data_IF_454772105799
#
_entry.id   IF_454772105799
#
_cell.length_a   1.000
_cell.length_b   1.000
_cell.length_c   1.000
_cell.angle_alpha   90.00
_cell.angle_beta   90.00
_cell.angle_gamma   90.00
#
_symmetry.space_group_name_H-M   'P 1'
#
loop_
_entity.id
_entity.type
_entity.pdbx_description
1 polymer ?
#
# COMPACT_ATOMS: atom_id res chain seq x y z
N UNK A 1 -0.52 -8.76 -6.16
CA UNK A 1 -2.34 -8.06 -6.23
C UNK A 1 -3.00 -9.47 -5.89
N UNK A 2 -2.89 -10.89 -6.71
CA UNK A 2 -4.35 -12.03 -6.72
C UNK A 2 -3.82 -12.10 -4.98
N UNK A 3 -2.54 -11.97 -4.08
CA UNK A 3 -3.00 -12.43 -2.57
C UNK A 3 -3.47 -11.63 -1.99
N UNK A 4 -3.21 -10.15 -2.08
CA UNK A 4 -4.01 -9.43 -1.59
C UNK A 4 -5.45 -9.02 -1.50
N UNK A 5 -6.02 -8.73 -2.75
CA UNK A 5 -7.02 -9.06 -3.74
C UNK A 5 -8.43 -10.44 -2.53
N UNK A 6 -7.41 -11.42 -2.44
CA UNK A 6 -8.19 -12.88 -2.13
C UNK A 6 -8.14 -12.79 -0.39
N UNK A 7 -6.78 -12.20 0.48
CA UNK A 7 -7.88 -11.84 1.62
C UNK A 7 -8.43 -10.33 1.95
N UNK A 8 -8.51 -9.23 0.97
CA UNK A 8 -9.75 -8.84 0.90
C UNK A 8 -10.87 -9.42 1.18
N UNK A 9 -11.15 -9.83 -0.21
CA UNK A 9 -12.18 -11.09 -0.25
C UNK A 9 -12.88 -11.79 0.82
N UNK A 10 -11.90 -12.32 1.32
CA UNK A 10 -12.13 -13.43 2.51
C UNK A 10 -12.43 -12.63 3.80
N UNK A 11 -12.31 -11.98 3.77
CA UNK A 11 -12.31 -11.00 5.10
C UNK A 11 -13.59 -9.94 5.16
N UNK A 12 -13.51 -9.79 4.06
CA UNK A 12 -14.84 -8.45 3.79
C UNK A 12 -15.47 -8.49 2.52
N UNK A 13 -16.11 -9.92 2.04
CA UNK A 13 -16.64 -9.69 0.97
C UNK A 13 -16.47 -9.27 -0.28
N UNK A 14 -16.94 -9.62 -1.52
CA UNK A 14 -16.86 -9.41 -2.87
C UNK A 14 -16.86 -7.64 -3.34
N UNK A 15 -17.77 -7.44 -2.57
CA UNK A 15 -18.34 -5.81 -2.74
C UNK A 15 -17.41 -4.96 -2.90
N UNK A 16 -16.84 -4.83 -1.12
CA UNK A 16 -15.70 -4.22 -0.26
C UNK A 16 -14.27 -4.43 -1.25
N UNK A 17 -14.00 -5.86 -1.56
CA UNK A 17 -12.88 -6.58 -2.48
C UNK A 17 -12.70 -5.53 -3.82
N UNK A 18 -14.28 -5.25 -4.83
CA UNK A 18 -14.13 -4.60 -5.92
C UNK A 18 -13.61 -3.37 -5.78
N UNK A 19 -14.80 -2.91 -4.23
CA UNK A 19 -14.46 -1.10 -4.52
C UNK A 19 -12.47 -0.68 -4.30
N UNK A 20 -12.43 -1.81 -3.16
CA UNK A 20 -10.81 -1.30 -2.91
C UNK A 20 -10.36 -1.53 -4.15
N UNK A 21 -10.49 -2.58 -4.95
CA UNK A 21 -9.62 -2.66 -6.14
C UNK A 21 -9.54 -1.76 -7.17
N UNK A 22 -11.17 -0.87 -7.19
CA UNK A 22 -11.12 0.32 -8.07
C UNK A 22 -10.57 1.34 -7.46
N UNK A 23 -10.41 1.55 -6.80
CA UNK A 23 -10.06 2.26 -6.01
C UNK A 23 -8.35 2.59 -5.55
N UNK A 24 -7.54 1.77 -5.71
CA UNK A 24 -6.26 0.54 -5.89
C UNK A 24 -5.78 1.40 -7.01
N UNK A 25 -6.61 1.18 -8.14
CA UNK A 25 -6.60 1.20 -9.74
C UNK A 25 -6.30 2.43 -9.86
N UNK A 26 -7.60 2.97 -9.64
CA UNK A 26 -7.57 4.75 -9.70
C UNK A 26 -6.59 5.16 -8.73
N UNK A 27 -5.85 5.21 -7.83
CA UNK A 27 -4.32 5.45 -6.99
C UNK A 27 -3.52 5.11 -7.18
N UNK A 28 -3.38 3.84 -8.03
CA UNK A 28 -1.83 3.91 -9.11
C UNK A 28 -1.89 4.36 -10.07
N UNK A 29 -3.14 4.94 -10.87
CA UNK A 29 -3.51 5.65 -11.49
C UNK A 29 -2.25 7.21 -11.51
N UNK A 30 -3.24 7.56 -10.73
CA UNK A 30 -2.15 8.89 -9.99
C UNK A 30 -0.73 8.86 -9.55
N UNK A 31 -0.52 7.63 -9.20
CA UNK A 31 0.77 6.83 -8.51
C UNK A 31 1.56 7.28 -10.19
N UNK A 32 1.25 6.72 -10.56
CA UNK A 32 2.39 6.34 -12.40
C UNK A 32 2.01 8.25 -12.92
N UNK A 33 1.12 9.01 -12.72
CA UNK A 33 1.42 10.10 -12.87
C UNK A 33 2.18 11.16 -12.52
N UNK A 34 2.20 10.82 -10.90
CA UNK A 34 3.23 11.35 -9.61
C UNK A 34 3.79 10.80 -9.07
N UNK A 35 5.03 9.97 -8.95
CA UNK A 35 4.85 8.98 -8.13
C UNK A 35 5.07 9.45 -6.76
N UNK A 36 5.93 10.75 -6.40
CA UNK A 36 6.42 11.29 -5.58
C UNK A 36 5.24 12.17 -4.67
N UNK A 37 3.97 11.62 -5.12
CA UNK A 37 2.48 12.62 -4.30
C UNK A 37 2.65 11.59 -2.43
N UNK A 38 3.04 9.71 -2.51
CA UNK A 38 3.18 9.56 -0.80
C UNK A 38 3.79 10.00 -0.33
N UNK A 39 3.39 10.08 0.88
CA UNK A 39 4.46 10.44 1.87
C UNK A 39 5.54 9.16 2.23
N UNK A 40 6.34 9.93 2.74
CA UNK A 40 7.50 9.18 2.83
C UNK A 40 8.00 8.23 4.18
N UNK A 41 7.53 7.25 4.48
CA UNK A 41 7.71 6.84 5.63
C UNK A 41 9.24 6.56 6.61
N UNK A 42 9.66 7.46 7.33
CA UNK A 42 11.05 7.54 7.51
C UNK A 42 11.18 7.10 8.70
N UNK A 43 9.60 6.11 9.93
CA UNK A 43 10.13 5.48 10.62
C UNK A 43 10.55 4.16 10.30
N UNK A 44 9.81 3.67 8.61
CA UNK A 44 10.21 2.09 9.00
C UNK A 44 11.32 2.13 7.33
N UNK A 45 11.57 3.41 6.34
CA UNK A 45 12.51 3.35 5.65
C UNK A 45 13.87 3.01 6.56
N UNK A 46 14.66 2.63 5.24
CA UNK A 46 16.60 2.79 5.67
C UNK A 46 16.58 3.16 3.94
N UNK A 47 18.40 3.74 4.36
CA UNK A 47 18.98 4.34 3.21
C UNK A 47 18.50 3.15 1.41
N UNK A 48 18.53 2.22 1.59
CA UNK A 48 18.43 1.25 0.88
C UNK A 48 17.05 1.34 0.28
N UNK A 49 15.67 1.47 1.04
CA UNK A 49 14.45 1.60 0.84
C UNK A 49 13.72 2.32 1.68
N UNK A 50 13.41 3.53 0.79
CA UNK A 50 12.39 4.36 1.12
C UNK A 50 11.53 4.38 0.67
N UNK A 51 10.30 3.69 1.82
CA UNK A 51 8.73 3.61 1.65
C UNK A 51 8.06 4.27 1.41
N UNK A 52 7.07 4.48 0.90
CA UNK A 52 6.40 5.84 0.63
C UNK A 52 4.71 4.96 0.64
N UNK A 53 3.77 5.66 1.15
CA UNK A 53 2.66 5.61 1.42
C UNK A 53 1.43 6.64 0.60
N UNK A 54 1.13 6.30 0.44
CA UNK A 54 -1.01 7.25 0.09
C UNK A 54 -1.82 6.66 1.37
N UNK A 55 -2.40 7.58 1.67
CA UNK A 55 -3.79 7.23 2.06
C UNK A 55 -5.29 7.44 1.51
N UNK A 56 -5.78 6.60 1.36
CA UNK A 56 -7.24 6.06 0.57
C UNK A 56 -8.14 6.03 1.59
N UNK A 57 -9.17 7.02 1.27
CA UNK A 57 -10.39 7.25 1.90
C UNK A 57 -10.36 6.86 3.43
N UNK A 58 -9.41 7.46 3.83
CA UNK A 58 -8.86 7.79 5.42
C UNK A 58 -9.11 6.38 5.85
N UNK A 59 -9.11 4.96 5.41
CA UNK A 59 -9.57 3.78 5.72
C UNK A 59 -7.68 2.88 5.76
N UNK A 60 -7.22 3.17 4.51
CA UNK A 60 -6.57 2.11 3.87
C UNK A 60 -4.74 3.26 3.63
N UNK A 61 -3.23 2.51 3.78
CA UNK A 61 -2.40 2.71 2.80
C UNK A 61 -2.11 2.23 2.39
N UNK A 62 -1.77 2.98 0.58
CA UNK A 62 -0.92 2.12 -0.33
C UNK A 62 0.69 1.73 0.08
N UNK A 63 1.14 1.02 0.57
CA UNK A 63 3.00 1.28 0.56
C UNK A 63 3.51 0.60 -0.49
N UNK A 64 4.49 1.39 -1.20
CA UNK A 64 4.95 1.34 -2.22
C UNK A 64 6.79 2.19 -2.06
N UNK A 65 7.21 1.14 -3.20
CA UNK A 65 9.24 1.58 -3.36
C UNK A 65 8.93 2.77 -4.47
N UNK A 66 9.81 3.03 -4.66
CA UNK A 66 10.52 3.94 -5.99
C UNK A 66 12.06 3.08 -6.57
N UNK A 67 12.31 2.69 -7.35
CA UNK A 67 12.89 1.92 -8.08
C UNK A 67 13.03 2.44 -9.53
N UNK A 68 14.10 2.88 -9.71
CA UNK A 68 14.69 3.06 -11.79
C UNK A 68 13.33 3.22 -11.90
N UNK A 69 12.45 4.12 -11.99
CA UNK A 69 11.08 5.35 -12.46
C UNK A 69 9.80 3.76 -12.44
N UNK A 70 10.33 2.81 -11.64
CA UNK A 70 9.29 1.86 -11.26
C UNK A 70 8.42 1.82 -9.90
N UNK A 71 7.38 2.17 -10.20
CA UNK A 71 6.54 2.09 -8.91
C UNK A 71 6.31 0.65 -8.20
N UNK A 72 6.05 0.11 -7.24
CA UNK A 72 6.58 -1.15 -6.54
C UNK A 72 5.63 -1.21 -5.73
N UNK A 73 4.52 -1.49 -5.42
CA UNK A 73 3.16 -1.94 -4.80
C UNK A 73 3.59 -3.04 -3.81
N UNK A 74 4.02 -2.75 -2.27
CA UNK A 74 3.83 -3.53 -1.95
C UNK A 74 3.04 -4.14 -0.71
N UNK A 75 2.11 -3.93 -0.33
CA UNK A 75 0.95 -4.18 0.18
C UNK A 75 -0.03 -2.51 0.30
N UNK A 76 -1.38 -2.98 0.59
CA UNK A 76 -2.52 -2.31 1.04
C UNK A 76 -2.65 -2.60 2.92
N UNK A 77 -2.70 -1.25 3.35
CA UNK A 77 -2.57 -1.46 4.98
C UNK A 77 -4.07 -1.09 5.33
N UNK A 78 -4.79 -1.94 6.41
CA UNK A 78 -5.76 -1.00 7.24
C UNK A 78 -5.40 -0.55 8.48
N UNK A 79 -5.67 0.63 8.00
CA UNK A 79 -4.95 1.61 9.17
C UNK A 79 -5.87 1.76 10.91
N UNK A 80 -6.94 0.85 10.83
CA UNK A 80 -7.38 0.50 12.20
C UNK A 80 -6.31 -0.96 12.44
N UNK A 81 -5.90 -1.66 11.75
CA UNK A 81 -5.08 -2.83 11.84
C UNK A 81 -4.01 -2.14 13.03
N UNK A 82 -3.18 -3.07 14.05
CA UNK A 82 -2.33 -2.87 15.23
C UNK A 82 -0.75 -2.55 14.14
N UNK A 83 -0.39 -1.40 14.76
CA UNK A 83 1.04 -0.82 14.06
C UNK A 83 1.72 -2.00 14.19
N UNK A 84 1.74 -2.38 15.52
CA UNK A 84 3.25 -3.66 15.45
C UNK A 84 3.24 -4.25 14.45
N UNK A 85 1.84 -5.03 13.95
CA UNK A 85 2.00 -5.79 13.06
C UNK A 85 2.63 -5.04 11.59
N UNK A 86 1.86 -4.40 11.22
CA UNK A 86 2.48 -3.30 10.03
C UNK A 86 3.97 -3.59 9.95
N UNK A 87 4.47 -2.74 10.84
CA UNK A 87 6.27 -2.77 11.64
C UNK A 87 6.80 -4.47 11.08
N UNK A 88 6.48 -4.90 11.29
CA UNK A 88 6.73 -6.82 11.24
C UNK A 88 6.75 -6.93 9.17
N UNK A 89 5.26 -6.47 8.46
CA UNK A 89 5.23 -7.29 7.49
C UNK A 89 5.89 -6.14 6.96
N UNK A 90 6.56 -4.84 7.25
CA UNK A 90 7.53 -3.84 6.20
C UNK A 90 8.94 -4.77 6.14
N UNK A 91 9.16 -4.94 7.59
CA UNK A 91 10.70 -5.44 7.46
C UNK A 91 11.01 -6.95 7.10
N UNK A 92 9.48 -7.36 6.50
CA UNK A 92 10.02 -8.37 5.32
C UNK A 92 10.20 -8.07 4.05
N UNK A 93 9.83 -6.94 3.67
CA UNK A 93 10.24 -6.15 2.49
C UNK A 93 11.72 -4.98 2.65
N UNK A 94 12.77 -5.04 3.48
CA UNK A 94 13.55 -4.94 3.45
C UNK A 94 14.53 -5.85 3.27
#
# INVERSE_FOLDING_TARGET
MKATLRNIKKNFGDSVAREIRQEIESQTSMLSLQPMMGKEDVEHSSDDRRFRYIIVKRRSRIYYLLEDHTIHVLLVWDVRQDIQQLKQVLEKFK
#
